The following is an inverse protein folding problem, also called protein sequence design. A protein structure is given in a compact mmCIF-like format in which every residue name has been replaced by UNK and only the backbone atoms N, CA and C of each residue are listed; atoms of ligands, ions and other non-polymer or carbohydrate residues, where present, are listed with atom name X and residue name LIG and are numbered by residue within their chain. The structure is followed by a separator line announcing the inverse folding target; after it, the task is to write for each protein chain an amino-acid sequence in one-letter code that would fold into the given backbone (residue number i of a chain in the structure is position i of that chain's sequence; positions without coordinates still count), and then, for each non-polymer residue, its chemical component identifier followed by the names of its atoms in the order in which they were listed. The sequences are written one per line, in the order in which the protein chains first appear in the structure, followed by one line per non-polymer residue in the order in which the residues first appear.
data_IF_713213332534
#
_entry.id   IF_713213332534
#
_cell.length_a   1.000
_cell.length_b   1.000
_cell.length_c   1.000
_cell.angle_alpha   90.00
_cell.angle_beta   90.00
_cell.angle_gamma   90.00
#
_symmetry.space_group_name_H-M   'P 1'
#
loop_
_entity.id
_entity.type
_entity.pdbx_description
1 polymer ?
#
# COMPACT_ATOMS: atom_id res chain seq x y z
N UNK A 1 10.82 3.01 20.75
CA UNK A 1 10.04 1.90 19.50
C UNK A 1 9.55 2.91 18.80
N UNK A 2 9.51 2.50 17.44
CA UNK A 2 8.74 3.62 16.09
C UNK A 2 7.70 2.27 15.88
N UNK A 3 6.53 3.69 15.08
CA UNK A 3 5.43 3.07 14.48
C UNK A 3 5.57 3.85 12.89
N UNK A 4 5.03 2.63 12.22
CA UNK A 4 5.46 3.31 11.00
C UNK A 4 4.13 3.03 9.96
N UNK A 5 3.78 3.97 9.02
CA UNK A 5 2.78 3.50 8.09
C UNK A 5 3.28 3.40 6.72
N UNK A 6 2.99 2.12 6.26
CA UNK A 6 4.03 1.90 4.94
C UNK A 6 2.35 1.65 3.85
N UNK A 7 3.10 2.34 2.92
CA UNK A 7 1.83 1.67 1.56
C UNK A 7 2.80 0.77 0.56
N UNK A 8 2.08 -0.05 0.15
CA UNK A 8 2.66 -1.07 -0.66
C UNK A 8 1.66 -0.83 -1.75
N UNK A 9 2.44 -0.95 -3.29
CA UNK A 9 1.73 -1.06 -4.55
C UNK A 9 2.42 -2.07 -5.86
N UNK A 10 1.40 -2.70 -6.71
CA UNK A 10 1.93 -3.59 -7.64
C UNK A 10 0.98 -3.70 -8.47
N UNK A 11 1.99 -4.07 -10.11
CA UNK A 11 0.71 -3.73 -11.22
C UNK A 11 1.50 -4.62 -12.08
N UNK A 12 2.35 -5.56 -12.00
CA UNK A 12 2.63 -6.18 -12.91
C UNK A 12 3.34 -7.33 -11.77
N UNK A 13 2.66 -8.66 -12.65
CA UNK A 13 2.85 -10.37 -11.93
C UNK A 13 1.71 -10.74 -11.29
N UNK A 14 1.78 -11.18 -10.17
CA UNK A 14 1.33 -11.34 -9.20
C UNK A 14 1.18 -11.04 -7.89
N UNK A 15 -0.02 -9.72 -8.21
CA UNK A 15 0.29 -8.69 -7.41
C UNK A 15 -0.16 -8.68 -6.51
N UNK A 16 -0.87 -9.80 -5.70
CA UNK A 16 -1.18 -10.51 -4.19
C UNK A 16 -0.25 -11.09 -3.64
N UNK A 17 0.50 -12.05 -4.54
CA UNK A 17 2.03 -12.21 -3.92
C UNK A 17 3.42 -11.65 -3.44
N UNK A 18 3.39 -10.42 -4.39
CA UNK A 18 4.06 -9.58 -4.51
C UNK A 18 3.65 -7.95 -2.96
N UNK A 19 2.29 -8.09 -2.75
CA UNK A 19 2.03 -7.52 -1.44
C UNK A 19 1.86 -8.48 -0.03
N UNK A 20 1.70 -9.30 -0.64
CA UNK A 20 2.17 -10.61 0.83
C UNK A 20 3.29 -10.35 1.14
N UNK A 21 4.29 -10.84 0.47
CA UNK A 21 5.68 -10.90 0.70
C UNK A 21 6.06 -9.58 1.40
N UNK A 22 5.75 -8.00 1.55
CA UNK A 22 5.71 -7.45 2.15
C UNK A 22 5.00 -7.57 3.30
N UNK A 23 3.90 -7.78 3.42
CA UNK A 23 3.16 -8.48 4.92
C UNK A 23 4.17 -9.39 5.75
N UNK A 24 4.89 -10.31 4.75
CA UNK A 24 5.25 -11.55 5.69
C UNK A 24 6.49 -11.36 6.11
N UNK A 25 7.20 -10.40 5.55
CA UNK A 25 9.04 -9.50 5.87
C UNK A 25 8.65 -9.14 6.93
N UNK A 26 7.44 -8.39 7.59
CA UNK A 26 7.15 -7.39 8.63
C UNK A 26 6.86 -8.45 9.67
N UNK A 27 6.08 -9.45 9.76
CA UNK A 27 5.31 -10.41 10.11
C UNK A 27 4.97 -9.99 11.71
N UNK A 28 5.50 -10.17 12.59
CA UNK A 28 5.09 -9.65 13.83
C UNK A 28 5.47 -8.19 14.40
N UNK A 29 6.08 -7.58 13.40
CA UNK A 29 5.98 -6.17 13.53
C UNK A 29 4.43 -5.75 12.69
N UNK A 30 4.12 -6.42 12.35
CA UNK A 30 2.62 -5.97 11.65
C UNK A 30 1.71 -5.57 13.05
N UNK A 31 1.04 -4.64 13.03
CA UNK A 31 -0.52 -4.01 13.78
C UNK A 31 -1.11 -4.03 13.11
N UNK A 32 -1.25 -3.98 11.60
CA UNK A 32 -2.69 -3.41 11.16
C UNK A 32 -2.46 -3.84 9.69
N UNK A 33 -3.02 -4.44 9.15
CA UNK A 33 -2.97 -4.33 7.14
C UNK A 33 -4.24 -3.82 7.04
N UNK A 34 -4.54 -2.92 6.08
CA UNK A 34 -6.09 -2.83 5.12
C UNK A 34 -5.95 -4.04 4.18
N UNK A 35 -7.39 -3.84 3.82
CA UNK A 35 -7.94 -4.80 2.28
C UNK A 35 -7.09 -4.23 1.53
N UNK A 36 -7.11 -4.95 -0.10
CA UNK A 36 -6.49 -4.23 -1.12
C UNK A 36 -7.29 -3.70 -1.76
N UNK A 37 -6.60 -2.90 -2.46
CA UNK A 37 -7.50 -1.56 -2.93
C UNK A 37 -6.97 -1.58 -4.20
N UNK A 38 -7.84 -1.65 -5.13
CA UNK A 38 -7.57 -1.44 -6.91
C UNK A 38 -7.93 0.03 -7.62
N UNK A 39 -6.36 0.46 -7.86
CA UNK A 39 -6.54 1.68 -8.34
C UNK A 39 -6.31 2.10 -9.82
N UNK A 40 -6.65 2.79 -11.17
CA UNK A 40 -6.07 2.99 -12.21
C UNK A 40 -4.85 3.05 -12.09
N UNK A 41 -4.08 3.06 -13.36
CA UNK A 41 -2.60 3.45 -13.31
C UNK A 41 -2.49 5.25 -13.85
N UNK A 42 -1.80 5.91 -13.18
CA UNK A 42 -1.26 7.55 -13.42
C UNK A 42 -0.69 7.35 -14.84
N UNK A 43 -0.92 8.71 -15.76
CA UNK A 43 0.31 8.92 -16.43
C UNK A 43 0.02 8.52 -17.90
N UNK A 44 -0.98 7.69 -18.34
CA UNK A 44 -1.50 7.50 -19.37
C UNK A 44 -1.09 6.23 -20.34
N UNK A 45 0.03 5.60 -19.77
CA UNK A 45 1.18 4.41 -20.23
C UNK A 45 -0.19 3.20 -19.98
N UNK A 46 -0.42 2.39 -20.87
CA UNK A 46 -1.36 1.48 -21.10
C UNK A 46 -0.38 0.00 -20.30
N UNK A 47 -1.29 -0.01 -18.72
CA UNK A 47 -0.64 -0.88 -18.17
C UNK A 47 -1.93 -1.62 -17.20
N UNK A 48 -1.93 -2.88 -16.58
CA UNK A 48 -2.76 -3.07 -15.67
C UNK A 48 -3.02 -2.25 -13.93
N UNK A 49 -4.23 -2.33 -13.64
CA UNK A 49 -4.36 -1.29 -12.32
C UNK A 49 -3.30 -1.85 -10.81
N UNK A 50 -3.16 -1.10 -10.40
CA UNK A 50 -2.30 -1.75 -9.30
C UNK A 50 -2.96 -2.20 -8.28
N UNK A 51 -2.95 -2.86 -7.61
CA UNK A 51 -3.07 -3.48 -6.24
C UNK A 51 -2.56 -2.74 -4.91
N UNK A 52 -3.11 -2.00 -3.99
CA UNK A 52 -2.57 -1.30 -3.12
C UNK A 52 -3.21 -2.08 -1.58
N UNK A 53 -2.43 -1.23 -0.32
CA UNK A 53 -2.46 -2.15 0.61
C UNK A 53 -1.60 -0.50 1.82
N UNK A 54 -1.62 -0.45 3.01
CA UNK A 54 -1.59 0.30 4.31
C UNK A 54 -1.45 -0.82 5.07
N UNK A 55 -0.06 -0.81 5.42
CA UNK A 55 0.46 -1.53 6.80
C UNK A 55 0.79 -0.47 7.72
N UNK A 56 0.70 -0.52 8.96
CA UNK A 56 0.73 0.01 9.89
C UNK A 56 1.81 -1.23 10.66
N UNK A 57 2.83 -0.68 11.12
CA UNK A 57 4.11 -1.35 11.64
C UNK A 57 4.83 -0.77 12.99
N UNK A 58 5.15 -1.91 14.24
CA UNK A 58 5.90 -1.45 14.74
C UNK A 58 7.15 -1.98 15.72
N UNK A 59 8.53 -1.50 15.63
CA UNK A 59 9.60 -2.30 15.67
C UNK A 59 10.43 -1.62 16.46
N UNK A 60 11.47 -1.68 16.97
CA UNK A 60 13.00 -1.14 17.35
C UNK A 60 13.95 -0.58 16.25
N UNK A 61 13.28 0.38 15.11
CA UNK A 61 14.14 0.52 13.65
C UNK A 61 14.12 2.02 14.21
N UNK A 62 15.14 2.58 13.29
CA UNK A 62 14.95 3.95 12.67
C UNK A 62 14.17 4.31 11.34
N UNK A 63 13.42 5.23 10.77
CA UNK A 63 13.13 5.79 9.85
C UNK A 63 13.95 4.71 8.59
N UNK A 64 15.03 5.06 8.62
CA UNK A 64 15.92 4.81 7.41
C UNK A 64 15.97 2.95 7.19
N UNK A 65 15.75 2.30 8.27
CA UNK A 65 15.57 0.84 8.56
C UNK A 65 14.07 0.46 7.83
N UNK A 66 13.43 1.35 7.93
CA UNK A 66 11.89 1.25 7.50
C UNK A 66 12.27 1.09 5.78
N UNK A 67 12.90 2.65 5.02
CA UNK A 67 12.95 2.82 4.08
C UNK A 67 13.77 1.75 3.00
N UNK A 68 14.71 1.29 4.22
CA UNK A 68 15.99 -0.04 3.55
C UNK A 68 15.45 -1.38 3.00
N UNK A 69 14.26 -1.71 3.89
CA UNK A 69 13.22 -3.39 3.89
C UNK A 69 12.72 -2.96 3.16
N UNK A 70 11.83 -1.86 2.58
CA UNK A 70 11.48 -1.40 1.45
C UNK A 70 11.93 -1.77 0.07
N UNK A 71 13.14 -0.90 -0.18
CA UNK A 71 13.98 -1.00 -0.87
C UNK A 71 14.37 -2.67 -1.02
N UNK A 72 14.94 -3.32 -0.57
CA UNK A 72 14.93 -4.62 -0.34
C UNK A 72 13.75 -4.96 -0.95
N UNK A 73 12.88 -4.87 -0.53
CA UNK A 73 11.36 -6.09 -1.11
C UNK A 73 11.40 -5.79 -2.56
N UNK A 74 11.48 -4.52 -2.91
CA UNK A 74 11.41 -3.81 -4.24
C UNK A 74 12.36 -4.47 -5.41
N UNK A 75 13.70 -4.99 -4.51
CA UNK A 75 14.79 -5.39 -5.38
C UNK A 75 14.69 -6.95 -5.58
N UNK A 76 14.32 -7.52 -4.59
CA UNK A 76 13.56 -8.99 -4.81
C UNK A 76 12.79 -9.24 -5.78
N UNK A 77 11.59 -8.35 -5.71
CA UNK A 77 10.15 -8.42 -6.71
C UNK A 77 11.27 -7.64 -8.26
N UNK A 78 12.72 -7.61 -8.63
CA UNK A 78 12.72 -7.10 -9.41
C UNK A 78 12.21 -6.04 -10.11
N UNK A 79 11.82 -5.08 -9.33
CA UNK A 79 11.77 -3.89 -9.65
C UNK A 79 12.29 -2.78 -10.57
N UNK A 80 12.12 -2.57 -11.51
CA UNK A 80 13.12 -1.39 -12.99
C UNK A 80 12.30 -0.11 -12.49
N UNK A 81 12.83 0.72 -13.03
CA UNK A 81 12.80 2.16 -13.30
C UNK A 81 13.19 2.46 -14.78
N UNK A 82 12.62 2.00 -15.98
CA UNK A 82 12.89 1.80 -16.99
C UNK A 82 11.95 3.49 -17.58
N UNK A 83 10.40 3.24 -17.43
CA UNK A 83 9.77 4.13 -17.51
C UNK A 83 9.17 5.09 -16.83
N UNK A 84 9.58 6.55 -16.62
CA UNK A 84 8.61 7.47 -15.75
C UNK A 84 7.19 6.97 -15.69
N UNK A 85 6.49 6.75 -14.37
CA UNK A 85 5.24 6.09 -14.41
C UNK A 85 4.67 5.02 -14.64
N UNK A 86 5.41 4.11 -15.46
CA UNK A 86 5.89 2.73 -16.42
C UNK A 86 5.40 2.02 -14.62
N UNK A 87 4.97 0.50 -15.34
CA UNK A 87 4.33 -0.41 -14.58
C UNK A 87 5.46 -0.66 -13.35
N UNK A 88 5.05 -1.20 -12.21
CA UNK A 88 5.59 -1.71 -10.86
C UNK A 88 5.63 -2.97 -10.53
N UNK A 89 6.29 -3.28 -10.57
CA UNK A 89 6.27 -5.46 -9.55
C UNK A 89 6.44 -4.71 -8.38
N UNK A 90 6.86 -3.70 -7.51
CA UNK A 90 6.55 -3.60 -6.17
C UNK A 90 7.12 -2.39 -6.03
N UNK A 91 6.36 -1.35 -5.23
CA UNK A 91 6.37 0.37 -4.62
C UNK A 91 6.19 -0.46 -3.00
N UNK A 92 7.38 0.60 -2.39
CA UNK A 92 6.57 0.54 -0.46
C UNK A 92 7.30 2.00 -0.38
N UNK A 93 6.33 2.63 0.05
CA UNK A 93 6.78 3.85 0.51
C UNK A 93 7.08 3.95 2.11
N UNK A 94 7.10 4.73 2.78
CA UNK A 94 7.42 5.17 3.89
C UNK A 94 6.49 6.39 3.71
N UNK A 95 5.26 6.36 4.26
CA UNK A 95 4.34 7.64 4.70
C UNK A 95 4.64 8.42 5.79
N UNK A 96 4.69 7.53 7.04
CA UNK A 96 4.90 8.60 8.48
C UNK A 96 5.32 7.54 9.23
N UNK A 97 6.40 8.09 10.13
CA UNK A 97 6.79 7.46 11.37
C UNK A 97 6.95 7.91 12.50
N UNK A 98 6.54 7.58 13.74
CA UNK A 98 6.44 8.13 14.94
C UNK A 98 7.63 7.26 15.56
N UNK A 99 8.41 7.91 16.14
CA UNK A 99 9.14 7.44 17.35
C UNK A 99 8.86 8.09 18.82
N UNK A 100 8.63 7.32 19.79
CA UNK A 100 7.66 7.31 20.82
C UNK A 100 6.86 8.33 21.35
N UNK A 101 5.80 8.63 20.13
CA UNK A 101 4.62 9.16 19.63
C UNK A 101 5.37 10.91 19.19
N UNK A 102 6.09 10.63 18.69
CA UNK A 102 6.62 12.06 18.35
C UNK A 102 6.57 11.94 16.81
N UNK A 103 6.19 12.60 16.05
CA UNK A 103 6.25 11.96 14.44
C UNK A 103 7.55 12.74 14.04
N UNK A 104 8.10 12.24 13.04
CA UNK A 104 9.38 12.43 12.72
C UNK A 104 9.03 13.29 11.16
N UNK A 105 9.99 14.39 11.33
CA UNK A 105 9.72 15.48 10.54
C UNK A 105 10.86 15.45 9.67
N UNK A 106 11.16 14.74 8.37
CA UNK A 106 12.75 14.83 7.53
C UNK A 106 12.48 15.32 6.08
N UNK A 107 13.67 16.25 5.68
CA UNK A 107 13.51 16.85 4.48
C UNK A 107 14.59 16.08 3.64
N UNK A 108 15.34 15.15 4.11
CA UNK A 108 15.93 14.16 3.38
C UNK A 108 15.62 13.60 2.07
N UNK A 109 16.28 14.22 1.06
CA UNK A 109 15.99 13.94 -0.32
C UNK A 109 15.56 12.01 -0.27
N UNK A 110 16.46 11.40 0.33
CA UNK A 110 16.41 9.99 0.36
C UNK A 110 15.00 9.45 0.61
N UNK A 111 14.32 10.31 1.90
CA UNK A 111 12.91 10.01 2.79
C UNK A 111 12.85 11.14 3.33
N UNK A 112 11.71 11.78 2.80
CA UNK A 112 11.26 13.19 3.11
C UNK A 112 9.87 12.04 3.86
N UNK A 113 10.06 12.74 5.61
CA UNK A 113 8.87 12.41 5.70
C UNK A 113 7.81 13.64 6.76
N UNK A 114 6.70 13.51 6.66
CA UNK A 114 5.75 12.48 6.37
C UNK A 114 5.81 12.72 4.96
N UNK A 115 5.33 11.49 3.77
CA UNK A 115 5.79 11.64 2.65
C UNK A 115 5.19 12.80 1.96
N UNK A 116 5.67 13.81 1.56
CA UNK A 116 5.18 14.80 0.84
C UNK A 116 3.50 14.97 -0.29
N UNK A 117 3.66 13.50 -0.71
CA UNK A 117 2.24 13.82 -1.52
C UNK A 117 1.04 12.68 -0.80
N UNK A 118 1.46 12.22 0.36
CA UNK A 118 0.73 10.83 1.18
C UNK A 118 -1.03 11.70 1.30
N UNK A 119 -0.93 12.91 1.52
CA UNK A 119 -2.23 13.74 1.91
C UNK A 119 -2.79 14.01 0.11
N UNK A 120 -2.29 13.94 -0.91
CA UNK A 120 -2.97 14.29 -2.10
C UNK A 120 -3.60 12.92 -2.55
N UNK A 121 -3.42 11.51 -1.99
CA UNK A 121 -3.45 10.26 -2.77
C UNK A 121 -4.50 9.67 -2.29
N UNK A 122 -5.99 9.49 -2.86
CA UNK A 122 -6.97 8.54 -2.16
C UNK A 122 -6.06 7.46 -2.06
N UNK A 123 -5.70 6.54 -2.75
CA UNK A 123 -5.26 5.12 -2.93
C UNK A 123 -3.90 5.19 -1.38
N UNK A 124 -4.01 6.27 -1.13
CA UNK A 124 -2.59 6.23 0.36
C UNK A 124 -4.07 6.19 1.30
N UNK A 125 -4.95 7.44 1.51
CA UNK A 125 -5.18 7.59 2.33
C UNK A 125 -7.00 6.73 2.84
N UNK A 126 -7.64 6.24 1.75
CA UNK A 126 -8.39 4.96 2.06
C UNK A 126 -8.13 3.70 2.37
N UNK A 127 -6.93 3.20 2.12
CA UNK A 127 -6.29 1.86 2.73
C UNK A 127 -5.92 2.19 4.22
N UNK A 128 -5.32 3.23 4.22
CA UNK A 128 -5.14 3.86 5.30
C UNK A 128 -6.03 3.94 6.80
N UNK A 129 -7.32 4.06 6.52
CA UNK A 129 -8.61 4.73 6.94
C UNK A 129 -8.61 3.30 7.98
N UNK A 130 -8.53 2.02 6.22
CA UNK A 130 -9.27 0.96 6.33
C UNK A 130 -7.98 0.35 7.59
N UNK A 131 -6.99 0.31 7.74
CA UNK A 131 -6.25 -0.40 8.50
C UNK A 131 -6.44 0.41 9.84
N UNK A 132 -6.44 1.68 10.20
CA UNK A 132 -6.31 2.29 11.46
C UNK A 132 -7.55 3.79 11.08
N UNK A 133 -9.16 3.20 11.69
CA UNK A 133 -10.31 4.64 11.49
C UNK A 133 -9.52 6.00 11.80
N UNK A 134 -8.71 5.89 13.03
CA UNK A 134 -8.29 7.32 13.60
C UNK A 134 -7.47 7.41 13.36
N UNK A 135 -6.57 7.30 12.11
CA UNK A 135 -4.78 7.89 11.80
C UNK A 135 -5.63 9.69 11.34
N UNK A 136 -4.41 9.75 12.08
CA UNK A 136 -3.69 10.79 11.66
C UNK A 136 -2.47 11.10 11.30
N UNK A 137 -2.12 12.50 10.07
CA UNK A 137 -1.19 12.64 9.18
C UNK A 137 -1.24 14.38 9.96
N UNK A 138 0.17 14.29 10.14
CA UNK A 138 1.27 15.34 9.88
C UNK A 138 1.13 16.14 8.62
N UNK A 139 1.20 17.47 9.23
CA UNK A 139 0.91 18.47 7.49
C UNK A 139 1.87 19.66 7.96
N UNK A 140 2.52 20.41 7.23
CA UNK A 140 2.75 21.36 7.60
C UNK A 140 2.14 22.94 8.24
N UNK A 141 0.62 22.27 7.92
CA UNK A 141 -0.25 23.09 8.89
C UNK A 141 -1.02 22.62 10.05
N UNK A 142 -0.53 21.16 10.75
CA UNK A 142 -0.51 20.45 11.82
C UNK A 142 -1.30 19.73 11.07
N UNK A 143 -1.77 18.96 12.29
CA UNK A 143 -1.82 17.09 12.68
C UNK A 143 -3.45 17.72 12.15
N UNK A 144 -3.76 16.19 11.33
CA UNK A 144 -5.08 16.60 10.22
C UNK A 144 -5.51 15.26 10.44
N UNK A 145 -6.78 14.76 10.92
CA UNK A 145 -7.38 13.58 10.54
C UNK A 145 -7.11 12.90 8.65
N UNK A 146 -6.73 11.48 8.69
CA UNK A 146 -7.14 10.90 7.42
C UNK A 146 -8.09 11.22 6.63
N UNK A 147 -9.46 11.12 7.97
CA UNK A 147 -10.60 11.37 7.07
C UNK A 147 -11.05 12.53 6.71
N UNK A 148 -10.67 13.59 7.39
CA UNK A 148 -10.57 15.17 6.59
C UNK A 148 -9.65 15.30 5.59
N UNK A 149 -7.89 14.69 5.26
CA UNK A 149 -7.66 15.00 4.28
C UNK A 149 -8.55 14.22 3.49
N UNK A 150 -8.80 12.84 3.39
CA UNK A 150 -9.43 12.27 2.05
C UNK A 150 -10.95 13.51 1.85
N UNK A 151 -11.68 13.82 2.78
CA UNK A 151 -12.73 14.40 2.36
C UNK A 151 -12.39 15.85 1.48
N UNK A 152 -11.17 16.25 1.54
CA UNK A 152 -11.03 17.60 0.73
C UNK A 152 -9.94 17.24 -0.18
N UNK A 153 -10.08 15.85 -0.76
CA UNK A 153 -9.76 15.18 -2.42
C UNK A 153 -11.23 15.40 -3.44
N UNK A 154 -10.83 15.59 -4.44
CA UNK A 154 -11.62 15.22 -5.51
C UNK A 154 -12.45 13.78 -5.71
N UNK A 155 -13.63 14.27 -5.94
CA UNK A 155 -14.49 13.00 -6.01
C UNK A 155 -13.71 12.16 -6.74
N UNK A 156 -13.96 12.08 -8.26
CA UNK A 156 -12.84 11.22 -8.66
C UNK A 156 -11.69 10.87 -8.61
N UNK A 157 -10.66 11.09 -7.54
CA UNK A 157 -10.11 10.50 -7.35
C UNK A 157 -10.11 9.90 -6.30
N UNK A 158 -10.91 9.84 -5.16
CA UNK A 158 -11.88 8.65 -4.25
C UNK A 158 -12.12 7.64 -4.90
N UNK A 159 -13.46 7.81 -6.01
CA UNK A 159 -13.93 7.12 -6.42
C UNK A 159 -13.40 6.38 -7.84
N UNK A 160 -11.99 6.52 -7.92
CA UNK A 160 -10.73 5.87 -8.37
C UNK A 160 -10.60 4.84 -7.41
N UNK A 161 -10.88 4.85 -6.23
CA UNK A 161 -10.09 3.31 -5.40
C UNK A 161 -11.08 2.98 -4.95
N UNK A 162 -11.03 1.58 -5.36
CA UNK A 162 -12.30 0.46 -5.02
C UNK A 162 -11.61 -0.36 -4.35
N UNK A 163 -12.09 -1.30 -3.31
CA UNK A 163 -11.33 -2.67 -2.46
C UNK A 163 -11.92 -3.88 -3.18
N UNK A 164 -10.75 -4.66 -3.32
CA UNK A 164 -11.05 -5.87 -4.11
C UNK A 164 -11.30 -6.63 -3.39
N UNK A 165 -12.97 -6.98 -3.44
CA UNK A 165 -14.28 -7.94 -3.26
C UNK A 165 -13.70 -9.40 -3.04
N UNK A 166 -14.44 -10.12 -2.10
CA UNK A 166 -13.91 -10.92 -1.66
C UNK A 166 -13.90 -12.22 -3.61
N UNK A 167 -12.68 -12.89 -3.56
CA UNK A 167 -12.51 -13.86 -4.72
C UNK A 167 -13.46 -14.63 -4.53
N UNK A 168 -14.91 -15.35 -5.19
CA UNK A 168 -15.23 -15.75 -5.74
C UNK A 168 -14.32 -17.31 -6.01
N UNK A 169 -13.29 -17.90 -5.29
CA UNK A 169 -12.65 -19.08 -6.15
C UNK A 169 -13.90 -20.39 -6.64
N UNK A 170 -14.45 -19.46 -7.68
CA UNK A 170 -15.23 -20.79 -9.20
C UNK A 170 -14.12 -21.97 -8.83
N UNK A 171 -14.51 -22.94 -7.60
CA UNK A 171 -14.53 -24.20 -8.06
C UNK A 171 -15.66 -24.65 -9.17
N UNK A 172 -15.17 -25.02 -10.19
CA UNK A 172 -16.01 -25.86 -11.30
C UNK A 172 -15.38 -27.34 -11.01
N UNK A 173 -16.01 -27.68 -9.97
CA UNK A 173 -16.22 -29.24 -9.79
C UNK A 173 -17.88 -29.37 -10.73
N UNK A 174 -17.23 -29.74 -12.17
CA UNK A 174 -18.49 -30.38 -12.65
C UNK A 174 -18.09 -31.77 -12.89
N UNK A 175 -18.86 -32.99 -12.51
CA UNK A 175 -18.39 -34.08 -12.07
C UNK A 175 -18.22 -34.80 -13.50
N UNK A 176 -17.28 -35.64 -13.66
CA UNK A 176 -16.60 -36.94 -14.53
C UNK A 176 -18.97 -37.72 -14.34
N UNK A 177 -19.42 -37.62 -15.55
CA UNK A 177 -20.37 -38.75 -15.52
C UNK A 177 -20.08 -39.86 -16.74
N UNK A 178 -19.46 -40.70 -16.17
CA UNK A 178 -18.95 -41.96 -17.29
C UNK A 178 -20.39 -42.61 -17.10
N UNK A 179 -21.37 -42.74 -17.42
CA UNK A 179 -22.58 -44.01 -17.89
C UNK A 179 -21.69 -45.04 -18.88
N UNK A 180 -21.33 -45.96 -18.16
CA UNK A 180 -21.61 -47.36 -18.67
C UNK A 180 -22.79 -47.76 -18.47
N UNK A 181 -24.00 -48.44 -19.24
CA UNK A 181 -25.04 -48.69 -18.98
C UNK A 181 -24.63 -50.20 -20.14
N UNK A 182 -25.64 -51.53 -19.58
CA UNK A 182 -24.26 -52.85 -20.61
C UNK A 182 -25.22 -53.37 -21.56
#
# INVERSE_FOLDING_TARGET
MSRAVLSAGSNVGDRAAHLRAVVDRFGDEVVAVSPIHVTAPWGGVEQDDFYNITLVVEADRTPRDWLDIGRELEREAERTREIRWGPRTLDVDVISVDIDQTTVVDDDPELTLPHPRAAQRAFVLIPWLAADPDATLWTPDGVRSVSALLAALDEDERDGVTELGPTRSGVAADSSSDRDTP
#
